data_IF_428432363967
#
_entry.id   IF_428432363967
#
_cell.length_a   1.000
_cell.length_b   1.000
_cell.length_c   1.000
_cell.angle_alpha   90.00
_cell.angle_beta   90.00
_cell.angle_gamma   90.00
#
_symmetry.space_group_name_H-M   'P 1'
#
loop_
_entity.id
_entity.type
_entity.pdbx_description
1 polymer ?
#
# COMPACT_ATOMS: atom_id res chain seq x y z
N UNK A 1 -12.74 -16.51 17.32
CA UNK A 1 -11.78 -15.55 17.40
C UNK A 1 -12.34 -14.27 17.85
N UNK A 2 -11.77 -13.21 18.10
CA UNK A 2 -12.24 -11.82 17.96
C UNK A 2 -11.82 -11.23 16.95
N UNK A 3 -12.66 -9.79 16.48
CA UNK A 3 -11.31 -9.56 15.29
C UNK A 3 -12.07 -8.22 15.98
N UNK A 4 -11.25 -7.97 16.88
CA UNK A 4 -10.94 -6.44 17.34
C UNK A 4 -10.37 -5.73 16.62
N UNK A 5 -9.29 -5.84 15.69
CA UNK A 5 -8.39 -5.15 14.37
C UNK A 5 -9.39 -5.22 13.62
N UNK A 6 -10.40 -5.74 12.95
CA UNK A 6 -11.05 -5.63 11.38
C UNK A 6 -12.53 -4.44 12.52
N UNK A 7 -12.83 -4.76 13.67
CA UNK A 7 -13.77 -3.94 14.40
C UNK A 7 -12.89 -2.41 14.81
N UNK A 8 -11.86 -2.09 15.37
CA UNK A 8 -11.01 -1.02 15.34
C UNK A 8 -11.22 -0.56 13.88
N UNK A 9 -10.48 -0.87 13.08
CA UNK A 9 -10.70 -0.21 11.63
C UNK A 9 -11.86 -0.27 10.79
N UNK A 10 -12.91 -0.56 11.29
CA UNK A 10 -14.17 -0.33 11.03
C UNK A 10 -14.54 0.81 11.76
N UNK A 11 -14.59 1.27 13.01
CA UNK A 11 -15.04 2.48 13.70
C UNK A 11 -13.77 3.57 13.38
N UNK A 12 -12.65 3.29 12.89
CA UNK A 12 -11.79 4.17 12.70
C UNK A 12 -12.56 4.70 11.22
N UNK A 13 -12.82 3.69 9.97
CA UNK A 13 -13.27 4.12 8.87
C UNK A 13 -14.26 4.75 8.61
N UNK A 14 -15.86 4.66 9.83
CA UNK A 14 -16.76 5.15 10.04
C UNK A 14 -16.45 6.79 9.93
N UNK A 15 -15.62 7.29 11.21
CA UNK A 15 -15.31 8.22 11.66
C UNK A 15 -14.85 9.37 9.91
N UNK A 16 -13.55 8.36 9.69
CA UNK A 16 -12.67 9.39 8.44
C UNK A 16 -13.65 9.87 7.39
N UNK A 17 -14.60 8.54 7.37
CA UNK A 17 -15.79 8.71 6.15
C UNK A 17 -16.97 9.28 6.59
N UNK A 18 -16.95 9.82 7.61
CA UNK A 18 -17.97 10.99 8.19
C UNK A 18 -17.21 12.45 8.09
N UNK A 19 -16.37 12.62 8.53
CA UNK A 19 -15.32 13.60 8.53
C UNK A 19 -15.10 13.91 7.09
N UNK A 20 -14.26 13.22 6.39
CA UNK A 20 -14.05 13.48 5.06
C UNK A 20 -15.46 13.51 3.84
N UNK A 21 -16.35 13.08 4.28
CA UNK A 21 -17.57 13.66 2.99
C UNK A 21 -18.20 14.87 3.75
N UNK A 22 -18.13 15.15 5.34
CA UNK A 22 -18.72 16.27 5.60
C UNK A 22 -18.09 17.84 5.12
N UNK A 23 -16.61 17.81 4.67
CA UNK A 23 -16.48 18.96 4.11
C UNK A 23 -16.61 18.91 2.63
N UNK A 24 -16.71 20.70 2.58
CA UNK A 24 -17.07 21.14 1.09
C UNK A 24 -15.97 20.41 0.58
N UNK A 25 -16.19 19.97 -1.03
CA UNK A 25 -15.73 19.39 -2.12
C UNK A 25 -14.88 20.49 -2.80
N UNK A 26 -13.73 20.77 -3.15
CA UNK A 26 -12.98 21.68 -3.77
C UNK A 26 -13.84 22.42 -4.78
N UNK A 27 -14.47 21.39 -5.60
CA UNK A 27 -14.95 21.97 -6.50
C UNK A 27 -16.52 22.26 -6.54
N UNK A 28 -17.29 21.90 -5.34
CA UNK A 28 -18.51 22.13 -5.72
C UNK A 28 -18.92 23.79 -5.22
N UNK A 29 -19.53 24.34 -5.79
CA UNK A 29 -20.07 25.93 -4.96
C UNK A 29 -20.47 25.26 -4.04
N UNK A 30 -20.33 26.42 -2.51
CA UNK A 30 -21.00 26.36 -1.43
C UNK A 30 -22.08 26.06 -0.73
N UNK A 31 -22.34 25.07 -0.26
CA UNK A 31 -23.20 25.17 0.83
C UNK A 31 -22.52 25.61 2.59
N UNK A 32 -22.97 26.82 2.57
CA UNK A 32 -22.37 27.63 3.78
C UNK A 32 -22.13 27.02 5.12
N UNK A 33 -22.67 25.64 4.89
CA UNK A 33 -22.63 24.73 6.68
C UNK A 33 -21.78 23.83 6.02
N UNK A 34 -21.15 22.68 6.97
CA UNK A 34 -20.85 21.25 6.61
C UNK A 34 -22.50 20.56 7.18
N UNK A 35 -22.79 19.50 6.37
CA UNK A 35 -23.81 18.88 6.52
C UNK A 35 -23.42 17.48 7.62
N UNK A 36 -23.65 17.20 8.41
CA UNK A 36 -23.19 16.31 8.87
C UNK A 36 -24.08 14.36 7.71
N UNK A 37 -22.65 13.91 7.91
CA UNK A 37 -22.60 12.44 6.97
C UNK A 37 -22.95 11.63 8.14
N UNK A 38 -24.12 10.55 7.92
CA UNK A 38 -24.26 9.91 9.21
C UNK A 38 -23.78 8.22 8.40
N UNK A 39 -22.30 7.55 8.55
CA UNK A 39 -22.19 6.12 7.91
C UNK A 39 -22.67 5.36 9.18
N UNK A 40 -23.44 3.66 8.36
CA UNK A 40 -23.38 2.84 9.38
C UNK A 40 -22.34 2.26 9.46
N UNK A 41 -21.98 1.63 10.65
CA UNK A 41 -20.69 0.78 10.59
C UNK A 41 -20.78 -0.12 10.14
N UNK A 42 -22.08 -0.87 9.55
CA UNK A 42 -22.02 -2.40 8.86
C UNK A 42 -21.93 -2.26 7.03
N UNK A 43 -22.13 -1.00 6.85
CA UNK A 43 -21.31 -0.13 5.70
C UNK A 43 -19.84 -0.45 5.53
N UNK A 44 -19.22 0.22 6.38
CA UNK A 44 -17.89 -0.06 6.93
C UNK A 44 -17.40 -1.59 6.70
N UNK A 45 -18.06 -2.39 7.53
CA UNK A 45 -17.54 -3.92 7.66
C UNK A 45 -17.94 -4.47 6.39
N UNK A 46 -18.53 -3.69 5.11
CA UNK A 46 -18.74 -4.29 4.07
C UNK A 46 -17.64 -3.70 2.55
N UNK A 47 -17.17 -2.68 2.91
CA UNK A 47 -15.91 -1.70 2.02
C UNK A 47 -14.73 -2.62 2.67
N UNK A 48 -14.87 -3.38 3.85
CA UNK A 48 -13.55 -3.40 3.75
C UNK A 48 -13.23 -4.76 3.70
N UNK A 49 -14.38 -5.85 3.57
CA UNK A 49 -14.57 -7.31 2.98
C UNK A 49 -14.20 -7.25 1.55
N UNK A 50 -14.73 -5.78 0.92
CA UNK A 50 -14.63 -5.33 -0.66
C UNK A 50 -13.44 -5.57 -1.04
N UNK A 51 -12.38 -4.22 -0.04
CA UNK A 51 -11.05 -4.03 -0.11
C UNK A 51 -10.37 -5.26 -0.09
N UNK A 52 -10.49 -6.25 0.71
CA UNK A 52 -9.71 -7.86 0.75
C UNK A 52 -10.54 -8.69 -0.20
N UNK A 53 -10.78 -8.21 -1.20
CA UNK A 53 -11.88 -9.15 -2.21
C UNK A 53 -12.44 -9.91 -2.23
N UNK A 54 -13.32 -9.52 -0.84
CA UNK A 54 -14.43 -10.65 -0.82
C UNK A 54 -15.87 -9.56 -1.08
N UNK A 55 -16.78 -10.59 -1.80
CA UNK A 55 -18.10 -10.02 -1.90
C UNK A 55 -18.90 -9.07 -1.01
N UNK A 56 -18.67 -9.78 0.20
CA UNK A 56 -19.58 -9.64 1.63
C UNK A 56 -18.77 -10.22 3.03
N UNK A 57 -19.06 -9.08 3.98
CA UNK A 57 -18.74 -8.98 5.04
C UNK A 57 -18.52 -10.76 5.60
N UNK A 58 -19.65 -11.32 5.41
CA UNK A 58 -20.02 -12.65 5.61
C UNK A 58 -19.09 -13.63 5.31
N UNK A 59 -18.73 -13.69 4.13
CA UNK A 59 -17.72 -14.21 3.06
C UNK A 59 -16.21 -14.43 4.29
N UNK A 60 -16.38 -13.01 4.34
CA UNK A 60 -14.73 -12.44 5.37
C UNK A 60 -14.39 -13.33 6.48
N UNK A 61 -15.88 -13.20 7.16
CA UNK A 61 -15.47 -14.13 8.76
C UNK A 61 -15.71 -15.56 8.40
N UNK A 62 -16.10 -16.08 6.68
CA UNK A 62 -16.08 -17.11 6.87
C UNK A 62 -14.19 -17.99 6.74
N UNK A 63 -13.69 -17.10 6.04
CA UNK A 63 -12.25 -17.52 6.59
C UNK A 63 -11.62 -17.46 7.55
N UNK A 64 -10.49 -18.72 7.40
CA UNK A 64 -10.20 -18.63 8.95
C UNK A 64 -8.84 -17.84 9.04
N UNK A 65 -8.72 -16.71 9.08
CA UNK A 65 -7.77 -15.89 9.04
C UNK A 65 -7.96 -14.91 10.42
N UNK A 66 -6.55 -14.96 11.06
CA UNK A 66 -6.61 -14.56 12.48
C UNK A 66 -6.48 -12.80 11.92
N UNK A 67 -7.67 -12.19 11.93
CA UNK A 67 -7.26 -10.86 11.46
C UNK A 67 -7.08 -9.88 12.84
N UNK A 68 -6.91 -10.39 13.92
CA UNK A 68 -6.12 -9.92 15.54
C UNK A 68 -4.45 -9.70 15.48
N UNK A 69 -3.97 -10.38 14.23
CA UNK A 69 -2.76 -10.91 14.56
C UNK A 69 -2.10 -9.88 12.98
N UNK A 70 -1.30 -9.02 13.62
CA UNK A 70 -0.75 -7.38 12.96
C UNK A 70 -0.31 -8.30 11.82
N UNK A 71 0.90 -9.03 11.40
CA UNK A 71 1.79 -9.98 10.65
C UNK A 71 0.90 -9.96 9.72
N UNK A 72 0.07 -10.77 9.77
CA UNK A 72 -1.17 -11.49 9.14
C UNK A 72 -1.93 -10.24 8.02
N UNK A 73 -2.28 -9.78 9.32
CA UNK A 73 -3.15 -8.54 8.69
C UNK A 73 -2.39 -8.17 7.48
N UNK A 74 -1.19 -7.70 7.71
CA UNK A 74 -0.12 -6.79 7.19
C UNK A 74 0.13 -7.60 5.69
N UNK A 75 0.46 -8.58 6.06
CA UNK A 75 0.67 -9.72 4.79
C UNK A 75 -0.85 -9.73 3.81
N UNK A 76 -1.92 -9.67 4.43
CA UNK A 76 -3.14 -10.01 3.76
C UNK A 76 -3.25 -8.58 3.02
N UNK A 77 -2.72 -7.49 3.59
CA UNK A 77 -2.69 -5.83 2.58
C UNK A 77 -2.14 -5.97 1.53
N UNK A 78 -0.79 -7.01 2.06
CA UNK A 78 0.58 -6.47 1.11
C UNK A 78 0.06 -7.39 -0.60
N UNK A 79 -0.74 -8.60 -0.14
CA UNK A 79 -0.87 -9.66 -0.99
C UNK A 79 -2.30 -9.43 -1.91
N UNK A 80 -2.66 -8.60 -1.29
CA UNK A 80 -4.36 -8.45 -1.77
C UNK A 80 -4.26 -6.85 -2.38
N UNK A 81 -4.29 -6.06 -1.49
CA UNK A 81 -4.38 -4.67 -1.45
C UNK A 81 -2.87 -3.79 -2.32
N UNK A 82 -1.73 -3.85 -1.92
CA UNK A 82 -0.72 -3.69 -2.50
C UNK A 82 -0.64 -3.73 -3.46
N UNK A 83 -0.43 -2.54 -4.76
CA UNK A 83 -0.08 -2.74 -6.22
C UNK A 83 -1.81 -3.32 -6.69
N UNK A 84 -2.07 -3.95 -6.24
CA UNK A 84 -3.50 -4.60 -7.06
C UNK A 84 -4.46 -3.27 -7.78
N UNK A 85 -4.33 -2.78 -8.52
CA UNK A 85 -5.21 -1.92 -9.64
C UNK A 85 -6.97 -1.91 -9.68
N UNK A 86 -7.29 -3.38 -9.02
CA UNK A 86 -9.00 -3.28 -9.09
C UNK A 86 -9.39 -3.35 -7.47
N UNK A 87 -8.64 -2.68 -6.60
CA UNK A 87 -8.93 -2.82 -5.32
C UNK A 87 -10.42 -1.59 -5.48
N UNK A 88 -10.30 -0.45 -6.25
CA UNK A 88 -11.22 0.40 -5.86
C UNK A 88 -12.30 -0.19 -7.02
N UNK A 89 -12.01 -0.68 -8.25
CA UNK A 89 -13.65 -1.14 -8.63
C UNK A 89 -13.95 -2.30 -7.99
N UNK A 90 -13.32 -3.27 -7.09
CA UNK A 90 -13.99 -3.70 -5.83
C UNK A 90 -14.44 -2.89 -4.89
N UNK A 91 -14.29 -2.41 -4.26
CA UNK A 91 -14.83 -1.20 -3.54
C UNK A 91 -16.14 -0.26 -3.82
N UNK A 92 -15.58 0.20 -5.02
CA UNK A 92 -16.85 0.90 -6.03
C UNK A 92 -18.07 -0.09 -6.08
N UNK A 93 -17.50 -1.44 -6.60
CA UNK A 93 -18.89 -2.36 -6.87
C UNK A 93 -19.89 -2.60 -5.80
N UNK A 94 -18.96 -2.71 -4.54
CA UNK A 94 -19.95 -3.10 -3.54
C UNK A 94 -20.41 -1.73 -3.19
N UNK A 95 -20.09 -0.84 -3.10
CA UNK A 95 -20.74 0.34 -2.82
C UNK A 95 -22.02 0.80 -3.41
N UNK A 96 -22.38 0.31 -4.79
CA UNK A 96 -22.86 0.29 -5.60
C UNK A 96 -24.58 -0.69 -5.11
N UNK A 97 -23.75 -2.13 -4.26
CA UNK A 97 -24.76 -2.66 -3.51
C UNK A 97 -25.87 -2.15 -2.35
N UNK A 98 -24.66 -1.25 -1.70
CA UNK A 98 -24.86 -1.07 -0.67
C UNK A 98 -26.14 -0.01 -0.67
N UNK A 99 -27.44 -0.24 0.97
CA UNK A 99 -28.07 0.85 0.51
C UNK A 99 -27.45 1.99 1.70
N UNK A 100 -26.75 2.66 0.97
CA UNK A 100 -26.14 3.58 1.31
C UNK A 100 -26.04 5.12 1.01
N UNK A 101 -26.78 6.15 0.68
CA UNK A 101 -27.09 6.75 -0.04
C UNK A 101 -26.07 8.10 0.28
N UNK A 102 -25.76 8.38 1.18
CA UNK A 102 -24.40 9.44 2.03
C UNK A 102 -23.28 9.24 0.76
N UNK A 103 -22.76 7.77 1.16
CA UNK A 103 -21.32 7.22 0.50
C UNK A 103 -21.82 7.54 -1.08
N UNK A 104 -23.00 7.01 -1.64
CA UNK A 104 -23.40 6.95 -3.24
C UNK A 104 -23.56 8.62 -3.54
N UNK A 105 -23.25 9.46 -2.49
CA UNK A 105 -23.43 10.57 -3.41
C UNK A 105 -21.70 10.99 -3.47
N UNK A 106 -21.29 10.73 -2.73
CA UNK A 106 -19.84 11.21 -2.86
C UNK A 106 -18.87 10.43 -4.14
N UNK A 107 -18.11 11.42 -4.45
CA UNK A 107 -17.31 10.50 -5.68
C UNK A 107 -16.28 9.47 -5.67
N UNK A 108 -16.30 8.38 -6.17
CA UNK A 108 -16.09 6.99 -5.98
C UNK A 108 -14.51 7.51 -5.17
N UNK A 109 -13.37 8.28 -6.24
CA UNK A 109 -11.75 7.85 -5.94
C UNK A 109 -11.74 8.90 -4.64
N UNK A 110 -12.75 9.59 -3.41
CA UNK A 110 -12.63 10.05 -2.28
C UNK A 110 -12.82 8.88 -1.46
N UNK A 111 -14.01 8.25 -1.52
CA UNK A 111 -14.15 6.94 -1.10
C UNK A 111 -13.24 6.17 -0.89
N UNK A 112 -12.56 5.56 -2.06
CA UNK A 112 -11.51 4.90 -2.36
C UNK A 112 -10.66 5.72 -1.65
N UNK A 113 -9.97 6.70 -1.80
CA UNK A 113 -9.02 7.15 -1.06
C UNK A 113 -8.75 7.08 0.66
N UNK A 114 -10.16 7.75 1.23
CA UNK A 114 -10.58 7.34 2.48
C UNK A 114 -10.08 5.84 2.95
N UNK A 115 -11.24 5.04 2.56
CA UNK A 115 -11.09 3.57 2.61
C UNK A 115 -9.22 2.98 2.62
N UNK A 116 -8.84 3.09 1.78
CA UNK A 116 -7.12 2.43 1.15
C UNK A 116 -6.34 3.69 2.46
N UNK A 117 -6.61 4.84 2.64
CA UNK A 117 -5.88 5.23 3.69
C UNK A 117 -6.01 4.45 4.97
N UNK A 118 -7.19 4.24 5.52
CA UNK A 118 -7.32 3.76 6.64
C UNK A 118 -6.91 2.16 7.14
N UNK A 119 -6.95 1.55 5.64
CA UNK A 119 -6.75 0.42 5.95
C UNK A 119 -5.19 -0.02 5.50
N UNK A 120 -3.99 0.61 5.31
CA UNK A 120 -3.14 0.50 4.95
C UNK A 120 -2.29 0.56 6.48
N UNK A 121 -1.56 -0.61 6.35
CA UNK A 121 -0.38 -0.78 7.73
C UNK A 121 0.31 0.27 7.82
N UNK A 122 0.41 0.82 9.51
CA UNK A 122 0.91 2.22 10.09
C UNK A 122 2.83 2.12 9.83
N UNK A 123 3.24 3.45 9.49
CA UNK A 123 4.19 3.56 9.36
C UNK A 123 5.05 3.36 10.01
N UNK A 124 6.25 2.33 10.50
CA UNK A 124 6.99 2.24 11.57
C UNK A 124 7.48 3.06 12.05
N UNK A 125 7.85 4.08 11.18
CA UNK A 125 8.82 5.14 11.48
C UNK A 125 7.70 6.41 12.31
N UNK A 126 6.80 6.78 11.89
CA UNK A 126 5.80 7.86 12.31
C UNK A 126 4.54 7.10 12.15
N UNK A 127 3.85 6.29 12.33
CA UNK A 127 2.70 5.88 12.39
C UNK A 127 1.92 5.88 11.41
N UNK A 128 2.08 7.04 10.69
CA UNK A 128 0.90 7.72 9.42
C UNK A 128 0.67 6.54 8.70
N UNK A 129 -0.62 6.75 8.50
CA UNK A 129 -1.07 5.69 7.16
C UNK A 129 -0.82 6.24 5.80
N UNK A 130 -0.73 6.02 5.32
CA UNK A 130 0.03 6.56 3.67
C UNK A 130 -0.43 5.15 2.65
N UNK A 131 -1.48 5.38 1.84
CA UNK A 131 -1.40 3.90 1.06
C UNK A 131 -0.54 3.85 -0.03
N UNK A 132 0.57 5.13 -0.31
CA UNK A 132 1.18 4.98 -1.35
C UNK A 132 2.95 4.61 -0.42
N UNK A 133 3.04 4.58 0.73
CA UNK A 133 4.51 3.87 1.02
C UNK A 133 4.81 2.70 0.98
N UNK A 134 6.14 2.29 0.92
CA UNK A 134 6.26 1.31 0.28
C UNK A 134 6.73 -0.15 1.40
N UNK A 135 7.23 -1.33 1.31
CA UNK A 135 7.68 -2.13 2.25
C UNK A 135 9.18 -2.18 2.39
N UNK A 136 9.51 -2.73 3.44
CA UNK A 136 11.17 -2.63 3.66
C UNK A 136 10.92 -3.90 3.63
N UNK A 137 12.82 -4.69 3.48
CA UNK A 137 13.14 -5.74 2.99
C UNK A 137 14.54 -6.12 3.65
N UNK A 138 14.71 -7.32 4.28
CA UNK A 138 15.62 -7.20 5.09
C UNK A 138 16.89 -7.88 4.03
N UNK A 139 17.60 -8.57 4.56
CA UNK A 139 19.22 -9.45 3.89
C UNK A 139 18.27 -10.18 2.71
N UNK A 140 17.25 -11.32 3.20
CA UNK A 140 16.47 -12.68 2.54
C UNK A 140 15.90 -11.65 1.88
N UNK A 141 15.51 -10.43 1.43
CA UNK A 141 15.28 -9.98 0.15
C UNK A 141 13.33 -10.53 0.01
N UNK A 142 13.44 -11.69 0.35
CA UNK A 142 12.07 -12.50 0.29
C UNK A 142 10.88 -12.09 0.74
N UNK A 143 10.82 -11.70 1.85
CA UNK A 143 10.31 -11.27 2.47
C UNK A 143 9.83 -10.24 3.31
N UNK A 144 8.98 -8.83 3.28
CA UNK A 144 9.35 -7.60 3.98
C UNK A 144 8.89 -7.61 5.34
N UNK A 145 9.67 -6.83 5.91
CA UNK A 145 9.76 -6.97 7.39
C UNK A 145 8.57 -5.70 8.02
N UNK A 146 8.96 -4.12 7.32
CA UNK A 146 7.97 -3.58 7.63
C UNK A 146 6.87 -2.70 6.36
N UNK A 147 6.40 -1.70 6.94
CA UNK A 147 5.82 -0.66 5.97
C UNK A 147 5.75 0.83 6.17
N UNK A 148 6.82 1.53 5.47
CA UNK A 148 7.18 2.63 5.74
C UNK A 148 6.09 3.89 4.68
N UNK A 149 5.71 4.93 5.44
CA UNK A 149 5.02 5.97 4.29
C UNK A 149 6.20 6.93 3.49
N UNK A 150 5.47 7.25 2.45
CA UNK A 150 5.95 8.15 1.47
C UNK A 150 7.14 9.04 2.35
N UNK A 151 7.00 9.68 3.09
CA UNK A 151 7.71 10.64 3.61
C UNK A 151 9.05 9.72 4.27
N UNK A 152 8.55 9.11 5.28
CA UNK A 152 9.91 8.77 5.84
C UNK A 152 10.36 7.18 4.88
N UNK A 153 9.97 6.94 3.61
CA UNK A 153 11.05 6.43 2.63
C UNK A 153 11.72 7.29 1.56
N UNK A 154 11.43 8.84 1.89
CA UNK A 154 11.99 9.43 1.26
C UNK A 154 13.36 9.89 2.00
N UNK A 155 14.00 9.30 3.49
CA UNK A 155 15.47 9.60 4.32
C UNK A 155 15.65 8.66 3.64
N UNK A 156 17.37 9.04 3.07
CA UNK A 156 17.81 8.75 2.08
C UNK A 156 19.04 7.96 3.42
N UNK A 157 18.71 8.55 4.17
CA UNK A 157 19.76 7.93 5.58
C UNK A 157 19.74 6.76 6.04
N UNK A 158 18.34 6.77 6.38
CA UNK A 158 17.34 5.17 6.77
C UNK A 158 17.43 4.13 5.79
N UNK A 159 16.53 4.81 4.77
CA UNK A 159 16.07 3.59 3.61
C UNK A 159 16.49 4.23 1.83
N UNK A 160 17.06 3.18 1.10
CA UNK A 160 17.75 3.23 -0.23
C UNK A 160 17.28 1.81 -1.27
N UNK A 161 17.19 2.05 -2.44
CA UNK A 161 16.85 0.67 -3.07
C UNK A 161 18.14 0.36 -3.69
N UNK A 162 17.92 -0.94 -4.37
CA UNK A 162 18.82 -1.60 -4.76
C UNK A 162 18.84 -1.12 -6.34
N UNK A 163 19.68 -0.99 -7.42
CA UNK A 163 20.22 -0.83 -8.23
C UNK A 163 19.62 -1.78 -9.21
N UNK A 164 19.33 -3.14 -8.81
CA UNK A 164 19.09 -4.27 -9.90
C UNK A 164 17.68 -5.10 -9.15
N UNK A 165 17.31 -4.80 -7.86
CA UNK A 165 16.06 -4.70 -7.09
C UNK A 165 14.87 -4.23 -7.88
N UNK A 166 14.96 -2.81 -8.19
CA UNK A 166 14.72 -1.71 -8.69
C UNK A 166 13.40 -0.91 -8.25
N UNK A 167 13.01 0.31 -8.33
CA UNK A 167 12.41 1.33 -7.28
C UNK A 167 11.55 0.75 -6.16
N UNK A 168 10.83 -0.39 -6.91
CA UNK A 168 9.71 -0.95 -6.15
C UNK A 168 10.03 -1.47 -4.66
N UNK A 169 11.43 -1.67 -4.39
CA UNK A 169 11.63 -2.36 -3.31
C UNK A 169 12.73 -1.46 -2.48
N UNK A 170 12.32 -1.43 -0.75
CA UNK A 170 12.72 -0.97 0.14
C UNK A 170 14.06 -1.32 0.59
N UNK A 171 14.72 -0.85 1.06
CA UNK A 171 16.03 -1.54 1.90
C UNK A 171 16.77 -0.78 2.74
N UNK A 172 16.96 -0.94 4.24
CA UNK A 172 17.60 0.04 4.95
C UNK A 172 19.05 -0.01 4.68
N UNK A 173 19.17 1.39 4.47
CA UNK A 173 20.82 1.89 3.94
C UNK A 173 21.87 1.25 4.48
N UNK A 174 22.18 0.66 5.52
CA UNK A 174 23.04 -0.33 6.14
C UNK A 174 23.08 -1.88 5.29
N UNK A 175 22.24 -2.30 4.63
CA UNK A 175 21.87 -2.93 3.75
C UNK A 175 22.64 -3.41 2.61
N UNK A 176 22.94 -2.00 2.37
CA UNK A 176 23.21 -1.44 0.36
C UNK A 176 24.95 -1.82 0.72
N UNK A 177 25.49 -1.74 -0.29
CA UNK A 177 26.94 -1.49 -0.35
C UNK A 177 27.01 0.14 -1.28
N UNK A 178 28.40 0.25 -0.82
CA UNK A 178 28.60 1.61 -1.73
C UNK A 178 28.09 1.62 -3.13
N UNK A 179 28.37 0.72 -3.41
CA UNK A 179 27.62 0.57 -5.42
C UNK A 179 25.42 0.58 -5.09
N UNK A 180 25.06 0.78 -4.00
CA UNK A 180 23.85 0.52 -4.25
C UNK A 180 23.07 -0.74 -4.13
N UNK A 181 24.06 -1.95 -3.92
CA UNK A 181 23.54 -3.20 -4.28
C UNK A 181 23.39 -3.88 -2.72
N UNK A 182 21.94 -4.66 -2.72
CA UNK A 182 21.57 -5.36 -1.73
C UNK A 182 22.52 -6.37 -1.92
N UNK A 183 22.30 -7.21 -0.04
CA UNK A 183 23.26 -8.43 0.01
C UNK A 183 23.46 -9.74 -1.03
N UNK A 184 22.31 -10.07 -1.99
CA UNK A 184 21.73 -10.99 -2.94
C UNK A 184 22.55 -9.78 -4.32
N UNK A 185 22.43 -9.29 -4.62
CA UNK A 185 23.19 -8.52 -5.40
C UNK A 185 24.97 -7.66 -5.31
N UNK A 186 25.21 -8.29 -4.43
CA UNK A 186 26.43 -7.24 -4.00
C UNK A 186 28.07 -8.05 -5.14
N UNK A 187 28.60 -7.33 -5.52
CA UNK A 187 29.11 -7.33 -6.18
C UNK A 187 28.83 -7.73 -7.45
N UNK A 188 27.97 -7.80 -8.17
CA UNK A 188 27.58 -7.46 -9.66
C UNK A 188 27.50 -6.49 -10.32
N UNK A 189 27.76 -4.93 -10.00
CA UNK A 189 28.47 -4.25 -10.76
C UNK A 189 30.02 -4.06 -10.74
N UNK A 190 30.65 -5.31 -9.80
CA UNK A 190 32.35 -5.66 -9.87
C UNK A 190 32.32 -6.56 -11.14
N UNK A 191 33.04 -6.04 -12.05
CA UNK A 191 33.41 -6.55 -13.25
C UNK A 191 35.06 -6.84 -12.78
N UNK A 192 35.32 -8.25 -12.88
CA UNK A 192 36.68 -8.73 -13.14
C UNK A 192 37.65 -7.85 -14.27
N UNK A 193 38.80 -8.20 -14.39
CA UNK A 193 39.10 -7.68 -15.65
C UNK A 193 39.08 -8.88 -16.83
N UNK A 194 38.91 -9.74 -16.89
CA UNK A 194 38.35 -10.87 -17.71
C UNK A 194 36.60 -10.43 -18.25
N UNK A 195 36.05 -10.46 -17.48
CA UNK A 195 34.49 -9.90 -17.37
C UNK A 195 34.69 -8.22 -18.31
N UNK A 196 35.79 -7.47 -18.11
CA UNK A 196 35.96 -6.08 -18.71
C UNK A 196 36.31 -6.03 -19.97
N UNK A 197 37.43 -6.99 -20.25
CA UNK A 197 38.03 -7.61 -21.55
C UNK A 197 37.03 -8.13 -22.28
N UNK A 198 36.01 -8.92 -22.19
CA UNK A 198 35.03 -9.48 -22.60
C UNK A 198 33.71 -8.29 -23.31
N UNK A 199 33.66 -7.71 -22.48
CA UNK A 199 32.79 -6.52 -22.60
C UNK A 199 33.35 -5.47 -23.41
N UNK A 200 34.63 -5.05 -23.58
CA UNK A 200 34.74 -3.94 -24.39
C UNK A 200 35.11 -4.57 -25.83
N UNK A 201 35.50 -5.85 -25.91
CA UNK A 201 35.54 -6.81 -27.23
C UNK A 201 34.10 -6.57 -27.98
N UNK A 202 33.11 -6.91 -26.82
CA UNK A 202 31.89 -7.22 -27.63
C UNK A 202 31.65 -5.61 -27.61
N UNK A 203 31.94 -4.50 -27.20
CA UNK A 203 31.29 -3.10 -27.71
C UNK A 203 32.30 -2.71 -28.98
N UNK A 204 33.74 -3.28 -28.87
CA UNK A 204 34.35 -2.87 -30.22
C UNK A 204 33.71 -3.58 -31.58
N UNK A 205 33.32 -4.82 -31.20
CA UNK A 205 32.47 -5.39 -31.95
C UNK A 205 31.75 -4.74 -32.67
N UNK A 206 30.42 -4.63 -31.67
CA UNK A 206 29.37 -3.54 -32.53
C UNK A 206 29.23 -2.29 -33.11
N UNK A 207 30.41 -1.32 -32.49
CA UNK A 207 30.68 -0.61 -33.45
C UNK A 207 31.55 -0.39 -34.69
N UNK A 208 31.65 -1.87 -35.04
CA UNK A 208 32.66 -1.66 -36.35
C UNK A 208 31.42 -1.75 -37.71
N UNK A 209 30.29 -2.09 -37.40
CA UNK A 209 29.43 -1.85 -38.15
C UNK A 209 28.99 -0.52 -38.67
N UNK A 210 28.96 0.62 -37.94
CA UNK A 210 28.69 1.76 -38.12
C UNK A 210 29.96 2.50 -38.96
#
# INVERSE_FOLDING_TARGET
MKNETIQSKATQLKLDLEEGLSQPLPFNRPPLVPQPVEIKLSHCHELIAATFGYGQRVSMKKDDIDWDDQEVYTERWRDTVYQNNKVNDSIINRLKELNAPSLKAAPGFIITGIVQSTLTPQCKGCRHQDPRGRFVHDDSGDEPIDFVCRECASDDEEYDTCTYCGEGILYPTSLLNSAGECPEHRGESHLDDEEREDWDSYIEYLNKDY
#
